data_IF_961922137281
#
_entry.id   IF_961922137281
#
_cell.length_a   1.000
_cell.length_b   1.000
_cell.length_c   1.000
_cell.angle_alpha   90.00
_cell.angle_beta   90.00
_cell.angle_gamma   90.00
#
_symmetry.space_group_name_H-M   'P 1'
#
loop_
_entity.id
_entity.type
_entity.pdbx_description
1 polymer ?
#
# COMPACT_ATOMS: atom_id res chain seq x y z
N UNK A 1 7.32 22.91 -15.77
CA UNK A 1 7.99 21.69 -14.92
C UNK A 1 7.34 20.78 -15.49
N UNK A 2 8.71 19.97 -15.69
CA UNK A 2 7.89 18.33 -15.80
C UNK A 2 7.83 17.14 -14.87
N UNK A 3 6.71 16.35 -14.94
CA UNK A 3 6.33 15.96 -14.04
C UNK A 3 7.26 14.40 -14.25
N UNK A 4 8.03 13.84 -13.01
CA UNK A 4 8.86 12.82 -13.05
C UNK A 4 8.34 11.61 -12.63
N UNK A 5 9.07 10.99 -14.10
CA UNK A 5 7.98 8.66 -14.09
C UNK A 5 8.56 8.87 -12.68
N UNK A 6 7.34 7.70 -12.23
CA UNK A 6 7.61 7.12 -11.02
C UNK A 6 8.52 5.93 -11.18
N UNK A 7 8.98 5.76 -10.27
CA UNK A 7 9.33 4.55 -9.97
C UNK A 7 9.56 3.24 -10.35
N UNK A 8 9.62 2.20 -11.53
CA UNK A 8 9.02 1.22 -12.18
C UNK A 8 8.12 1.74 -13.13
N UNK A 9 8.15 2.87 -13.62
CA UNK A 9 7.12 3.09 -14.65
C UNK A 9 5.88 3.40 -14.60
N UNK A 10 5.35 3.08 -13.13
CA UNK A 10 3.79 3.59 -12.93
C UNK A 10 3.75 3.70 -11.48
N UNK A 11 2.91 4.83 -11.11
CA UNK A 11 2.27 4.91 -9.86
C UNK A 11 1.33 3.74 -9.26
N UNK A 12 2.18 2.84 -7.91
CA UNK A 12 0.87 1.81 -7.76
C UNK A 12 0.21 2.45 -6.20
N UNK A 13 -1.06 2.77 -6.70
CA UNK A 13 -2.04 3.32 -5.84
C UNK A 13 -3.08 2.40 -5.14
N UNK A 14 -2.94 1.97 -4.03
CA UNK A 14 -4.07 1.30 -3.18
C UNK A 14 -4.82 1.72 -2.36
N UNK A 15 -5.50 2.65 -2.65
CA UNK A 15 -6.99 3.15 -1.72
C UNK A 15 -7.79 2.26 -2.60
N UNK A 16 -8.74 1.75 -2.14
CA UNK A 16 -10.05 1.77 -2.40
C UNK A 16 -10.65 2.69 -3.11
N UNK A 17 -11.73 2.49 -4.41
CA UNK A 17 -12.18 2.96 -4.96
C UNK A 17 -13.38 3.63 -4.42
N UNK A 18 -14.14 4.71 -4.20
CA UNK A 18 -14.97 5.17 -3.39
C UNK A 18 -16.62 4.78 -3.35
N UNK A 19 -17.22 3.52 -4.66
CA UNK A 19 -18.32 2.83 -4.28
C UNK A 19 -17.80 1.45 -3.61
N UNK A 20 -16.75 1.08 -3.21
CA UNK A 20 -16.52 -0.18 -2.88
C UNK A 20 -15.82 -0.53 -1.77
N UNK A 21 -15.65 1.08 -0.89
CA UNK A 21 -15.30 1.33 0.19
C UNK A 21 -15.95 0.76 1.57
N UNK A 22 -16.99 0.93 1.26
CA UNK A 22 -18.03 0.08 2.52
C UNK A 22 -18.38 -1.18 2.92
N UNK A 23 -18.19 -1.72 1.16
CA UNK A 23 -17.47 -3.60 1.18
C UNK A 23 -16.45 -3.84 1.68
N UNK A 24 -15.23 -3.04 1.14
CA UNK A 24 -14.67 -3.33 1.72
C UNK A 24 -14.06 -3.49 3.32
N UNK A 25 -14.82 -2.12 3.90
CA UNK A 25 -14.74 -2.20 5.48
C UNK A 25 -15.56 -3.60 6.01
N UNK A 26 -16.66 -3.32 5.72
CA UNK A 26 -17.37 -4.42 5.97
C UNK A 26 -16.46 -5.72 5.86
N UNK A 27 -15.97 -6.15 5.19
CA UNK A 27 -14.95 -7.29 4.99
C UNK A 27 -13.71 -7.54 5.49
N UNK A 28 -12.77 -6.48 6.11
CA UNK A 28 -11.98 -6.51 6.52
C UNK A 28 -12.28 -6.70 8.31
N UNK A 29 -13.67 -6.46 8.78
CA UNK A 29 -14.41 -6.66 10.38
C UNK A 29 -13.96 -8.23 10.16
N UNK A 30 -14.19 -8.98 9.45
CA UNK A 30 -14.21 -10.61 9.64
C UNK A 30 -13.05 -10.54 9.72
N UNK A 31 -12.11 -10.24 9.47
CA UNK A 31 -10.32 -10.92 9.15
C UNK A 31 -9.48 -10.66 10.24
N UNK A 32 -8.51 -11.69 10.56
CA UNK A 32 -7.23 -11.76 11.89
C UNK A 32 -6.95 -9.80 11.39
N UNK A 33 -6.73 -9.32 13.16
CA UNK A 33 -5.89 -8.32 12.66
C UNK A 33 -4.93 -8.15 13.50
N UNK A 34 -4.32 -7.34 13.24
CA UNK A 34 -2.75 -7.06 13.66
C UNK A 34 -2.44 -5.38 14.08
N UNK A 35 -2.17 -5.22 14.99
CA UNK A 35 -1.38 -4.03 15.47
C UNK A 35 -0.12 -3.50 15.27
N UNK A 36 -0.07 -2.62 14.51
CA UNK A 36 1.19 -2.13 13.72
C UNK A 36 1.11 -0.95 14.82
N UNK A 37 2.61 -1.13 14.68
CA UNK A 37 3.83 -0.06 15.53
C UNK A 37 3.47 1.95 14.75
N UNK A 38 3.95 2.80 15.38
CA UNK A 38 3.99 3.46 14.63
C UNK A 38 4.81 3.69 13.52
N UNK A 39 6.32 2.92 13.19
CA UNK A 39 7.00 2.71 11.55
C UNK A 39 5.80 1.89 10.76
N UNK A 40 5.64 0.40 11.54
CA UNK A 40 4.80 -0.23 9.78
C UNK A 40 3.38 0.81 9.41
N UNK A 41 2.85 1.60 10.08
CA UNK A 41 1.60 2.64 9.96
C UNK A 41 2.47 3.53 9.04
N UNK A 42 3.69 4.14 8.87
CA UNK A 42 4.61 5.09 8.61
C UNK A 42 4.74 4.11 7.44
N UNK A 43 4.87 3.32 6.93
CA UNK A 43 5.44 2.22 6.00
C UNK A 43 3.94 1.60 5.21
N UNK A 44 2.88 1.62 5.57
CA UNK A 44 1.80 1.46 4.95
C UNK A 44 0.83 2.67 4.40
N UNK A 45 1.45 3.64 4.68
CA UNK A 45 0.93 5.21 4.30
C UNK A 45 1.77 5.18 3.25
N UNK A 46 2.63 4.91 3.16
CA UNK A 46 3.77 5.40 1.68
C UNK A 46 3.44 4.23 0.48
N UNK A 47 3.53 3.46 0.95
CA UNK A 47 2.61 1.93 0.25
C UNK A 47 1.47 2.30 -0.88
N UNK A 48 0.53 2.93 0.62
CA UNK A 48 -0.91 3.04 0.05
C UNK A 48 -0.59 4.26 -0.91
N UNK A 49 -0.34 5.38 -0.98
CA UNK A 49 -0.30 6.52 -1.66
C UNK A 49 0.73 6.31 -2.85
N UNK A 50 1.53 4.89 -3.25
CA UNK A 50 2.29 4.93 -4.48
C UNK A 50 4.07 5.39 -4.14
N UNK A 51 4.21 6.22 -3.40
CA UNK A 51 5.14 6.59 -2.45
C UNK A 51 6.89 5.64 -2.61
N UNK A 52 6.07 4.48 -2.76
CA UNK A 52 7.38 3.17 -2.68
C UNK A 52 7.35 2.30 -3.93
N UNK A 53 6.66 2.34 -4.98
CA UNK A 53 6.04 2.49 -6.01
C UNK A 53 7.59 2.15 -6.72
N UNK A 54 7.93 0.49 -6.85
CA UNK A 54 6.86 -0.39 -7.67
C UNK A 54 6.41 -1.50 -6.58
N UNK A 55 6.88 -1.21 -5.00
CA UNK A 55 6.11 -2.36 -4.09
C UNK A 55 4.80 -2.54 -4.44
N UNK A 56 3.80 -3.78 -4.31
CA UNK A 56 2.56 -3.48 -4.25
C UNK A 56 1.83 -4.10 -2.61
N UNK A 57 2.86 -4.08 -2.12
CA UNK A 57 2.73 -4.54 -0.42
C UNK A 57 3.73 -4.61 0.51
N UNK A 58 3.65 -4.68 1.81
CA UNK A 58 4.98 -5.28 2.48
C UNK A 58 6.06 -6.26 1.57
N UNK A 59 7.29 -6.08 1.87
CA UNK A 59 8.33 -7.15 1.29
C UNK A 59 7.94 -8.45 1.37
N UNK A 60 7.87 -9.76 0.40
CA UNK A 60 8.14 -11.15 0.92
C UNK A 60 9.71 -11.17 1.64
N UNK A 61 10.24 -12.26 1.39
CA UNK A 61 11.79 -12.65 2.09
C UNK A 61 12.37 -12.69 0.80
N UNK A 62 11.67 -12.99 -0.48
CA UNK A 62 13.13 -12.82 -1.11
C UNK A 62 13.25 -11.63 -1.91
N UNK A 63 12.31 -10.03 -1.50
CA UNK A 63 11.84 -9.10 -2.44
C UNK A 63 12.89 -7.97 -1.02
N UNK A 64 12.93 -8.64 0.09
CA UNK A 64 13.85 -8.56 1.30
C UNK A 64 15.13 -8.55 1.00
N UNK A 65 15.68 -9.87 0.25
CA UNK A 65 17.22 -10.27 -0.42
C UNK A 65 17.51 -10.00 -1.43
N UNK A 66 17.28 -9.17 -1.88
CA UNK A 66 17.13 -8.68 -3.48
C UNK A 66 18.61 -7.29 -3.69
#
# INVERSE_FOLDING_TARGET
MSLSTPHGGKLINRFVDLPETASEIKRAKDLATLSLSPREISDLDLIAEGVLSPLLGFMGWADYQS
#
